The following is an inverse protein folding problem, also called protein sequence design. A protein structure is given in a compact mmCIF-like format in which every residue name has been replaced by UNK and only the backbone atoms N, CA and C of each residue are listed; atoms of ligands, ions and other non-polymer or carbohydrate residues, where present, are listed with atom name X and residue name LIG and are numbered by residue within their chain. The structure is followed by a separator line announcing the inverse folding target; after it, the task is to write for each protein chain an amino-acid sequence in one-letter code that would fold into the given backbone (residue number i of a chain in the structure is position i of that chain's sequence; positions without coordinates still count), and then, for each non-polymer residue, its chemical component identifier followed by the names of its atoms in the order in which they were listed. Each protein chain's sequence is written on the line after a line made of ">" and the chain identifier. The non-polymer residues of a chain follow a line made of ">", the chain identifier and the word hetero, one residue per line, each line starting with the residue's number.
data_IF_125794103078
#
_entry.id   IF_125794103078
#
_cell.length_a   1.000
_cell.length_b   1.000
_cell.length_c   1.000
_cell.angle_alpha   90.00
_cell.angle_beta   90.00
_cell.angle_gamma   90.00
#
_symmetry.space_group_name_H-M   'P 1'
#
loop_
_entity.id
_entity.type
_entity.pdbx_description
1 polymer ?
#
# COMPACT_ATOMS: atom_id res chain seq x y z
N UNK A 1 6.30 -18.34 6.21
CA UNK A 1 7.09 -17.01 6.28
C UNK A 1 8.47 -17.00 7.19
N UNK A 2 8.60 -17.47 8.42
CA UNK A 2 9.77 -17.02 8.90
C UNK A 2 9.15 -15.95 10.07
N UNK A 3 8.13 -15.12 10.02
CA UNK A 3 8.29 -14.01 10.87
C UNK A 3 8.19 -12.83 10.35
N UNK A 4 8.06 -11.70 11.03
CA UNK A 4 8.51 -10.68 10.49
C UNK A 4 10.34 -10.15 9.71
N UNK A 5 10.83 -10.79 10.92
CA UNK A 5 12.18 -11.04 10.36
C UNK A 5 12.75 -11.51 9.15
N UNK A 6 12.07 -12.71 8.74
CA UNK A 6 12.11 -13.14 7.38
C UNK A 6 11.55 -12.28 6.21
N UNK A 7 10.12 -11.62 6.26
CA UNK A 7 9.93 -10.57 5.36
C UNK A 7 10.82 -9.82 5.64
N UNK A 8 11.27 -9.12 6.19
CA UNK A 8 12.42 -7.54 6.47
C UNK A 8 13.43 -8.75 5.61
N UNK A 9 14.12 -9.47 5.83
CA UNK A 9 15.43 -10.00 4.80
C UNK A 9 14.98 -10.05 3.67
N UNK A 10 13.26 -10.48 3.11
CA UNK A 10 12.82 -10.49 1.93
C UNK A 10 13.03 -9.89 1.27
N UNK A 11 12.41 -7.86 2.05
CA UNK A 11 12.41 -6.88 1.32
C UNK A 11 13.72 -6.50 1.19
N UNK A 12 14.69 -6.63 1.63
CA UNK A 12 16.73 -6.54 1.77
C UNK A 12 16.32 -7.18 0.52
N UNK A 13 16.66 -8.61 0.36
CA UNK A 13 16.98 -9.19 -0.64
C UNK A 13 16.21 -8.70 -2.18
N UNK A 14 15.56 -8.03 -2.16
CA UNK A 14 14.73 -7.32 -3.14
C UNK A 14 15.45 -5.65 -3.46
N UNK A 15 16.04 -5.46 -2.86
CA UNK A 15 16.57 -3.80 -2.60
C UNK A 15 15.78 -2.85 -1.97
N UNK A 16 15.12 -3.67 -0.73
CA UNK A 16 14.50 -2.61 0.11
C UNK A 16 15.11 -2.37 1.16
N UNK A 17 16.12 -0.95 1.64
CA UNK A 17 16.82 -0.73 2.80
C UNK A 17 15.96 -0.28 3.64
N UNK A 18 14.29 0.15 3.37
CA UNK A 18 13.95 1.49 3.66
C UNK A 18 12.76 0.55 4.87
N UNK A 19 12.16 -0.28 4.00
CA UNK A 19 10.90 -1.26 4.92
C UNK A 19 11.83 -1.59 6.48
N UNK A 20 11.17 -1.53 7.28
CA UNK A 20 11.52 -2.37 8.47
C UNK A 20 10.37 -3.11 9.12
N UNK A 21 10.32 -4.69 8.59
CA UNK A 21 9.24 -5.53 9.70
C UNK A 21 9.96 -6.46 10.65
N UNK A 22 9.25 -6.09 11.55
CA UNK A 22 10.30 -5.96 13.17
C UNK A 22 8.82 -6.86 14.10
N UNK A 23 7.44 -6.34 13.93
CA UNK A 23 6.60 -6.99 15.28
C UNK A 23 5.51 -7.88 14.21
N UNK A 24 5.07 -8.79 15.55
CA UNK A 24 3.60 -9.94 14.66
C UNK A 24 2.61 -8.67 15.20
N UNK A 25 1.37 -9.59 14.47
CA UNK A 25 -0.11 -8.99 14.68
C UNK A 25 -0.22 -9.03 16.01
N UNK A 26 -0.91 -8.02 16.82
CA UNK A 26 -1.14 -6.94 16.68
C UNK A 26 -0.55 -5.49 17.27
N UNK A 27 0.99 -6.29 17.37
CA UNK A 27 1.89 -5.15 17.69
C UNK A 27 2.57 -4.17 16.83
N UNK A 28 2.35 -4.83 15.82
CA UNK A 28 2.90 -3.51 14.84
C UNK A 28 2.16 -2.64 14.29
N UNK A 29 0.96 -2.21 14.83
CA UNK A 29 0.28 -1.38 14.74
C UNK A 29 0.38 -0.24 15.80
N UNK A 30 1.31 -0.15 16.78
CA UNK A 30 1.72 0.35 17.84
C UNK A 30 2.91 1.30 17.47
N UNK A 31 2.30 2.27 17.56
CA UNK A 31 3.44 3.79 16.90
C UNK A 31 4.05 4.27 17.98
N UNK A 32 5.50 3.53 17.80
CA UNK A 32 6.56 3.92 19.56
C UNK A 32 7.13 5.27 18.97
N UNK A 33 7.43 6.56 19.23
CA UNK A 33 7.44 8.00 19.31
C UNK A 33 9.18 7.70 18.87
N UNK A 34 9.91 8.16 17.75
CA UNK A 34 10.98 7.95 17.27
C UNK A 34 11.34 6.58 17.10
N UNK A 35 10.60 5.66 16.89
CA UNK A 35 11.17 4.19 16.51
C UNK A 35 10.89 4.40 15.16
N UNK A 36 11.95 3.50 14.59
CA UNK A 36 11.47 2.73 12.67
C UNK A 36 10.91 1.49 12.44
N UNK A 37 10.62 0.81 13.75
CA UNK A 37 9.77 -0.67 13.98
C UNK A 37 8.65 -0.44 12.59
N UNK A 38 8.52 -1.39 12.08
CA UNK A 38 7.31 -1.25 11.43
C UNK A 38 6.97 -0.34 10.32
N UNK A 39 7.74 0.42 9.80
CA UNK A 39 7.88 1.55 9.05
C UNK A 39 8.64 1.36 7.64
N UNK A 40 8.02 2.70 6.75
CA UNK A 40 8.60 2.28 5.54
C UNK A 40 8.07 3.85 4.37
N UNK A 41 8.24 4.11 3.46
CA UNK A 41 7.94 5.22 3.05
C UNK A 41 7.47 5.07 1.72
N UNK A 42 6.29 5.91 1.39
CA UNK A 42 5.56 6.07 -0.05
C UNK A 42 6.32 5.34 -1.38
N UNK A 43 7.73 6.14 -1.14
CA UNK A 43 8.36 5.49 -2.38
C UNK A 43 9.34 4.01 -2.41
N UNK A 44 9.19 3.67 -1.26
CA UNK A 44 9.74 2.59 -1.01
C UNK A 44 8.44 0.86 -1.18
N UNK A 45 7.50 1.57 -0.16
CA UNK A 45 6.18 0.74 -1.06
C UNK A 45 6.16 0.44 -1.97
N UNK A 46 5.98 1.78 -3.00
CA UNK A 46 5.34 1.84 -4.21
C UNK A 46 6.50 0.84 -5.46
N UNK A 47 7.76 1.07 -4.71
CA UNK A 47 8.55 0.26 -5.82
C UNK A 47 8.92 -1.37 -5.58
N UNK A 48 8.26 -1.76 -3.79
CA UNK A 48 8.03 -3.11 -3.45
C UNK A 48 6.87 -3.53 -4.58
N UNK A 49 5.96 -2.61 -4.40
CA UNK A 49 4.72 -3.35 -5.20
C UNK A 49 5.13 -3.42 -6.73
N UNK A 50 5.71 -2.32 -7.09
CA UNK A 50 5.93 -2.51 -8.64
C UNK A 50 6.83 -3.47 -9.91
N UNK A 51 7.99 -4.50 -8.11
CA UNK A 51 8.52 -5.02 -8.25
C UNK A 51 8.06 -6.15 -8.29
N UNK A 52 7.06 -6.80 -7.48
CA UNK A 52 5.98 -7.93 -7.24
C UNK A 52 5.20 -8.25 -8.93
N UNK A 53 4.79 -6.67 -9.52
CA UNK A 53 3.97 -6.84 -10.56
C UNK A 53 4.91 -6.69 -11.95
N UNK A 54 6.09 -6.56 -11.94
CA UNK A 54 6.72 -6.24 -13.37
C UNK A 54 7.05 -7.68 -14.01
N UNK A 55 7.24 -8.47 -12.78
CA UNK A 55 7.38 -9.97 -13.61
C UNK A 55 8.97 -10.78 -13.94
N UNK A 56 9.59 -10.20 -13.45
CA UNK A 56 10.95 -10.33 -13.03
C UNK A 56 10.93 -11.16 -11.50
N UNK A 57 9.99 -11.16 -10.88
CA UNK A 57 9.79 -11.80 -9.19
C UNK A 57 8.60 -12.69 -8.86
N UNK A 58 7.69 -12.59 -9.30
CA UNK A 58 6.51 -13.68 -9.48
C UNK A 58 6.18 -14.02 -11.24
N UNK A 59 5.90 -15.26 -10.92
CA UNK A 59 5.46 -15.89 -12.18
C UNK A 59 4.21 -15.95 -12.66
N UNK A 60 3.77 -15.44 -13.81
CA UNK A 60 2.54 -15.04 -14.13
C UNK A 60 1.28 -14.95 -13.14
N UNK A 61 1.05 -16.07 -12.99
CA UNK A 61 0.07 -16.81 -12.36
C UNK A 61 -0.17 -16.38 -10.94
N UNK A 62 1.22 -16.65 -9.91
CA UNK A 62 1.59 -15.70 -8.87
C UNK A 62 1.05 -14.36 -8.90
N UNK A 63 1.37 -13.29 -10.11
CA UNK A 63 1.17 -12.18 -10.52
C UNK A 63 -0.91 -11.86 -10.65
N UNK A 64 -1.10 -12.46 -10.99
CA UNK A 64 -2.37 -12.80 -11.30
C UNK A 64 -3.31 -12.72 -10.20
N UNK A 65 -2.97 -14.06 -9.33
CA UNK A 65 -3.81 -14.40 -7.88
C UNK A 65 -3.42 -13.19 -7.28
N UNK A 66 -2.32 -12.55 -6.73
CA UNK A 66 -2.06 -11.76 -6.39
C UNK A 66 -3.06 -10.59 -5.94
N UNK A 67 -3.31 -10.14 -7.99
CA UNK A 67 -3.99 -9.05 -8.23
C UNK A 67 -5.16 -8.78 -8.17
N UNK A 68 -5.70 -10.13 -7.95
CA UNK A 68 -7.23 -10.69 -8.04
C UNK A 68 -7.26 -10.26 -6.38
N UNK A 69 -6.69 -11.15 -5.35
CA UNK A 69 -6.94 -11.02 -4.11
C UNK A 69 -7.09 -9.24 -3.73
N UNK A 70 -6.03 -8.91 -4.39
CA UNK A 70 -6.03 -7.22 -4.07
C UNK A 70 -7.12 -6.37 -4.94
N UNK A 71 -8.16 -7.20 -5.73
CA UNK A 71 -9.42 -5.98 -6.26
C UNK A 71 -10.89 -6.60 -5.22
N UNK A 72 -10.63 -7.41 -4.29
CA UNK A 72 -11.70 -8.31 -3.78
C UNK A 72 -11.75 -6.95 -1.87
N UNK A 73 -11.00 -6.28 -2.13
CA UNK A 73 -10.64 -5.46 -0.76
C UNK A 73 -12.34 -4.91 -0.31
N UNK A 74 -12.91 -4.96 0.03
CA UNK A 74 -14.26 -3.95 0.64
C UNK A 74 -13.46 -2.82 1.96
N UNK A 75 -12.29 -3.33 2.15
CA UNK A 75 -12.12 -2.07 3.06
C UNK A 75 -11.27 -0.91 2.65
N UNK A 76 -10.98 -1.10 1.44
CA UNK A 76 -10.55 -0.04 0.16
C UNK A 76 -11.51 0.74 -0.23
N UNK A 77 -12.73 0.64 -0.13
CA UNK A 77 -13.81 1.07 -1.42
C UNK A 77 -14.03 2.54 -0.95
N UNK A 78 -13.07 2.84 -0.05
CA UNK A 78 -13.54 4.23 0.49
C UNK A 78 -12.57 5.33 0.19
N UNK A 79 -11.15 4.36 -0.03
CA UNK A 79 -9.72 4.51 0.04
C UNK A 79 -9.41 5.13 -1.54
N UNK A 80 -8.10 4.59 -1.75
CA UNK A 80 -7.78 5.03 -3.76
C UNK A 80 -8.94 4.68 -4.57
N UNK A 81 -10.22 3.68 -4.04
CA UNK A 81 -11.36 3.25 -5.17
C UNK A 81 -12.05 4.54 -5.29
N UNK A 82 -12.35 5.10 -3.99
CA UNK A 82 -13.02 6.43 -3.96
C UNK A 82 -12.58 7.28 -4.77
N UNK A 83 -11.02 7.59 -4.69
CA UNK A 83 -10.55 8.91 -5.23
C UNK A 83 -10.42 8.51 -7.34
N UNK A 84 -10.61 7.15 -7.37
CA UNK A 84 -10.19 6.53 -9.04
C UNK A 84 -11.36 7.32 -10.21
N UNK A 85 -10.66 7.81 -11.05
CA UNK A 85 -11.25 8.21 -11.92
C UNK A 85 -12.57 7.38 -12.55
N UNK A 86 -13.91 7.00 -13.38
CA UNK A 86 -14.88 5.97 -13.32
C UNK A 86 -14.09 4.85 -14.41
N UNK A 87 -14.38 3.69 -14.56
CA UNK A 87 -14.15 2.69 -15.32
C UNK A 87 -12.54 2.60 -15.21
N UNK A 88 -11.71 3.16 -14.46
CA UNK A 88 -10.77 2.71 -14.02
C UNK A 88 -10.48 1.66 -12.88
N UNK A 89 -9.89 0.39 -12.94
CA UNK A 89 -9.44 -0.72 -11.79
C UNK A 89 -8.47 -0.34 -10.83
N UNK A 90 -9.19 -1.03 -9.82
CA UNK A 90 -8.59 -0.49 -8.98
C UNK A 90 -7.84 -2.04 -8.04
N UNK A 91 -6.93 -2.20 -7.72
CA UNK A 91 -6.43 -3.76 -6.68
C UNK A 91 -5.63 -3.09 -5.83
N UNK A 92 -5.81 -2.94 -4.32
CA UNK A 92 -5.55 -2.05 -3.62
C UNK A 92 -5.34 -3.04 -1.95
N UNK A 93 -5.03 -2.95 -1.10
CA UNK A 93 -4.58 -2.81 0.23
C UNK A 93 -4.60 -1.62 1.10
N UNK A 94 -5.51 -1.53 2.02
CA UNK A 94 -5.76 -0.98 3.14
C UNK A 94 -4.77 -1.24 3.98
N UNK A 95 -4.47 0.11 5.10
CA UNK A 95 -3.84 -0.05 6.73
C UNK A 95 -4.50 0.22 7.17
N UNK A 96 -4.43 0.75 8.60
CA UNK A 96 -5.29 1.52 9.59
C UNK A 96 -4.55 1.55 11.09
N UNK A 97 -4.19 2.29 11.97
CA UNK A 97 -4.07 2.30 13.23
C UNK A 97 -4.33 3.85 13.82
N UNK A 98 -4.80 4.05 14.81
CA UNK A 98 -5.18 5.14 15.43
C UNK A 98 -5.17 6.08 14.58
N UNK A 99 -4.62 6.93 14.46
CA UNK A 99 -4.41 8.27 13.30
C UNK A 99 -4.05 8.04 12.44
N UNK A 100 -3.45 6.80 11.88
CA UNK A 100 -2.76 6.41 10.84
C UNK A 100 -3.92 5.40 9.83
N UNK A 101 -4.45 6.51 8.37
CA UNK A 101 -4.36 5.82 6.92
C UNK A 101 -3.91 5.55 6.05
N UNK A 102 -3.42 4.28 5.56
CA UNK A 102 -2.55 3.94 4.17
C UNK A 102 -3.41 3.28 3.27
N UNK A 103 -3.35 3.38 2.26
CA UNK A 103 -3.19 2.69 1.13
C UNK A 103 -2.83 2.42 0.18
N UNK A 104 -2.25 1.27 -0.97
CA UNK A 104 -1.32 1.02 -1.75
C UNK A 104 -1.75 0.31 -2.72
N UNK A 105 -2.16 0.82 -3.93
CA UNK A 105 -2.87 0.04 -5.16
C UNK A 105 -1.88 -0.05 -6.40
N UNK A 106 -2.51 -1.07 -7.20
CA UNK A 106 -1.99 -1.21 -8.82
C UNK A 106 -3.67 -0.29 -9.36
N UNK A 107 -3.15 0.90 -10.06
CA UNK A 107 -4.77 1.37 -10.93
C UNK A 107 -4.25 0.74 -12.18
N UNK A 108 -5.21 0.91 -13.20
CA UNK A 108 -5.50 0.55 -14.63
C UNK A 108 -6.75 1.37 -15.31
N UNK A 109 -6.08 2.27 -16.48
CA UNK A 109 -7.30 2.93 -16.80
C UNK A 109 -7.65 1.81 -17.70
N UNK A 110 -8.65 2.27 -18.59
CA UNK A 110 -9.03 1.73 -19.50
C UNK A 110 -8.55 1.52 -21.10
N UNK A 111 -8.02 0.47 -20.93
CA UNK A 111 -7.00 0.37 -22.16
C UNK A 111 -5.08 0.88 -22.11
N UNK A 112 -4.83 1.33 -20.75
CA UNK A 112 -3.92 1.78 -20.91
C UNK A 112 -2.59 1.06 -19.96
N UNK A 113 -1.81 1.52 -19.26
CA UNK A 113 -1.17 0.51 -18.65
C UNK A 113 -1.08 0.71 -16.91
N UNK A 114 -0.59 -0.15 -16.34
CA UNK A 114 -0.69 -0.24 -14.34
C UNK A 114 -0.01 0.71 -14.03
N UNK A 115 -0.32 1.90 -13.39
CA UNK A 115 0.02 2.72 -12.46
C UNK A 115 0.47 2.34 -10.71
N UNK A 116 1.47 2.29 -10.50
CA UNK A 116 1.24 2.14 -8.50
C UNK A 116 1.44 3.28 -7.89
N UNK A 117 0.07 3.08 -6.69
CA UNK A 117 0.02 4.18 -6.24
C UNK A 117 0.49 4.15 -4.85
N UNK A 118 0.98 4.37 -4.21
CA UNK A 118 0.98 4.31 -2.13
C UNK A 118 0.68 5.75 -1.48
N UNK A 119 -0.70 5.58 -0.60
CA UNK A 119 -0.70 7.13 -0.16
C UNK A 119 -0.62 6.43 1.57
N UNK A 120 0.17 7.36 1.77
CA UNK A 120 0.24 7.07 3.53
C UNK A 120 -0.18 8.46 4.25
N UNK A 121 -0.92 8.38 5.36
CA UNK A 121 -1.59 9.37 5.75
C UNK A 121 -1.21 9.36 7.51
N UNK A 122 -1.24 10.65 8.31
CA UNK A 122 -0.86 10.32 9.71
C UNK A 122 -1.60 11.55 10.25
N UNK A 123 -2.22 11.69 11.57
CA UNK A 123 -2.90 13.28 12.41
C UNK A 123 -1.77 13.09 13.03
N UNK A 124 -0.98 14.23 13.41
CA UNK A 124 -0.59 14.78 15.14
C UNK A 124 -1.24 14.58 16.01
N UNK A 125 -2.44 14.29 15.99
CA UNK A 125 -3.60 13.89 17.37
C UNK A 125 -3.51 12.38 17.33
N UNK A 126 -2.85 12.03 18.22
CA UNK A 126 -2.68 10.45 18.87
C UNK A 126 -4.21 10.03 19.34
N UNK A 127 -4.89 10.64 19.27
CA UNK A 127 -6.55 10.39 19.80
C UNK A 127 -6.71 10.74 18.34
N UNK A 128 -6.87 11.28 17.42
CA UNK A 128 -8.09 11.20 16.62
C UNK A 128 -7.85 10.24 15.73
N UNK A 129 -8.99 10.06 15.24
CA UNK A 129 -9.53 8.41 14.32
C UNK A 129 -8.98 9.04 12.69
N UNK A 130 -8.69 7.78 12.47
CA UNK A 130 -7.92 7.95 11.04
C UNK A 130 -9.33 8.60 9.70
N UNK A 131 -8.73 8.94 8.56
CA UNK A 131 -9.66 9.97 7.86
C UNK A 131 -9.46 9.23 6.27
N UNK A 132 -10.76 7.97 5.67
CA UNK A 132 -10.57 7.82 4.71
C UNK A 132 -10.86 8.70 3.69
N UNK A 133 -11.65 9.67 3.61
CA UNK A 133 -12.14 11.29 2.66
C UNK A 133 -10.28 11.75 2.25
N UNK A 134 -9.61 11.74 3.25
CA UNK A 134 -8.34 12.53 2.72
C UNK A 134 -7.47 11.62 1.81
N UNK A 135 -7.59 10.04 1.89
CA UNK A 135 -6.52 8.81 0.93
C UNK A 135 -7.24 9.10 -0.21
N UNK A 136 -8.81 9.42 -0.20
CA UNK A 136 -9.50 9.42 -1.63
C UNK A 136 -9.21 10.73 -2.28
N UNK A 137 -9.07 12.04 -1.79
CA UNK A 137 -9.20 13.07 -2.22
C UNK A 137 -7.50 13.35 -2.50
N UNK A 138 -6.04 12.51 -2.19
CA UNK A 138 -5.61 12.58 -2.67
C UNK A 138 -5.27 12.05 -4.15
N UNK A 139 -5.71 10.76 -3.91
CA UNK A 139 -6.02 9.68 -4.86
C UNK A 139 -6.66 10.49 -6.66
N UNK A 140 -7.75 11.25 -6.11
CA UNK A 140 -8.46 11.92 -6.97
C UNK A 140 -8.28 13.11 -8.05
N UNK A 141 -6.60 13.91 -6.68
CA UNK A 141 -5.83 14.79 -7.41
C UNK A 141 -4.63 14.34 -8.02
N UNK A 142 -4.02 13.20 -8.29
CA UNK A 142 -2.72 12.78 -8.59
C UNK A 142 -3.55 12.12 -9.45
N UNK A 143 -4.16 10.61 -9.73
CA UNK A 143 -4.76 9.68 -11.02
C UNK A 143 -4.51 10.39 -12.17
N UNK A 144 -5.15 11.22 -12.49
CA UNK A 144 -5.80 11.74 -13.53
C UNK A 144 -4.68 12.41 -14.39
N UNK A 145 -3.37 13.14 -13.75
CA UNK A 145 -2.16 13.63 -14.23
C UNK A 145 -1.05 12.10 -14.30
N UNK A 146 -1.81 11.11 -14.18
CA UNK A 146 -0.92 9.85 -14.62
C UNK A 146 -1.27 9.17 -15.56
N UNK A 147 -2.08 9.02 -16.25
CA UNK A 147 -2.44 8.82 -17.55
C UNK A 147 -1.50 9.02 -18.70
#
# INVERSE_FOLDING_TARGET
>A
MGGPAALDAALRDQGDDVSEAVNSEPALNVIEPGSTDDTSTPAAFTANLSRLIAGSYLAMDDRMLLLEWMTGNATGDTLIRAGAPSGWNVADKSGGAGGIRNDIAVVTPPGGHPIVLTIFTNTLDPDAAYDDALVADVARAVLPGLD
#
